data_IF_811975782576
#
_entry.id   IF_811975782576
#
_cell.length_a   1.000
_cell.length_b   1.000
_cell.length_c   1.000
_cell.angle_alpha   90.00
_cell.angle_beta   90.00
_cell.angle_gamma   90.00
#
_symmetry.space_group_name_H-M   'P 1'
#
loop_
_entity.id
_entity.type
_entity.pdbx_description
1 polymer ?
#
# COMPACT_ATOMS: atom_id res chain seq x y z
N UNK A 1 -4.84 -6.97 14.53
CA UNK A 1 -3.69 -6.26 13.20
C UNK A 1 -2.51 -5.68 14.20
N UNK A 2 -2.91 -4.86 15.34
CA UNK A 2 -1.69 -3.99 15.97
C UNK A 2 -0.92 -4.58 16.71
N UNK A 3 -0.73 -5.83 16.91
CA UNK A 3 0.30 -7.22 17.71
C UNK A 3 0.73 -7.73 16.80
N UNK A 4 0.84 -7.64 15.09
CA UNK A 4 1.22 -8.64 14.11
C UNK A 4 2.38 -7.83 13.78
N UNK A 5 1.98 -6.36 13.35
CA UNK A 5 3.20 -5.55 12.99
C UNK A 5 3.57 -4.58 13.72
N UNK A 6 5.17 -4.73 14.36
CA UNK A 6 6.02 -3.93 15.17
C UNK A 6 6.06 -2.63 15.37
N UNK A 7 5.67 -1.76 15.81
CA UNK A 7 5.23 -0.15 15.54
C UNK A 7 4.78 0.10 14.49
N UNK A 8 3.47 -0.41 14.62
CA UNK A 8 2.47 -0.20 13.35
C UNK A 8 1.60 0.93 13.97
N UNK A 9 2.01 1.62 14.88
CA UNK A 9 0.46 2.41 15.81
C UNK A 9 0.91 4.03 15.73
N UNK A 10 0.43 4.74 15.00
CA UNK A 10 0.77 6.03 15.43
C UNK A 10 0.20 6.48 16.76
N UNK A 11 0.37 6.93 17.42
CA UNK A 11 -0.29 7.76 18.43
C UNK A 11 -0.29 9.09 18.70
N UNK A 12 -1.54 9.62 19.56
CA UNK A 12 -1.34 11.49 19.65
C UNK A 12 -1.78 12.07 18.59
N UNK A 13 -2.51 11.36 17.37
CA UNK A 13 -3.03 12.55 16.22
C UNK A 13 -4.69 13.13 16.47
N UNK A 14 -5.11 12.78 17.36
CA UNK A 14 -6.38 13.54 17.88
C UNK A 14 -6.63 14.72 17.34
N UNK A 15 -5.51 15.17 18.52
CA UNK A 15 -5.80 16.79 18.52
C UNK A 15 -5.91 17.30 17.28
N UNK A 16 -5.50 16.67 15.98
CA UNK A 16 -5.26 17.29 14.49
C UNK A 16 -6.63 16.84 13.99
N UNK A 17 -7.11 16.11 14.24
CA UNK A 17 -8.99 15.60 13.51
C UNK A 17 -9.52 16.76 12.94
N UNK A 18 -9.72 17.79 13.89
CA UNK A 18 -10.67 18.73 14.14
C UNK A 18 -10.43 19.80 12.66
N UNK A 19 -8.89 20.07 12.80
CA UNK A 19 -7.93 20.61 12.02
C UNK A 19 -8.34 20.38 10.66
N UNK A 20 -8.49 19.47 10.38
CA UNK A 20 -8.47 19.07 8.79
C UNK A 20 -9.48 18.65 8.37
N UNK A 21 -9.31 19.12 6.75
CA UNK A 21 -10.74 19.04 6.03
C UNK A 21 -10.85 18.45 4.64
N UNK A 22 -11.63 17.15 4.88
CA UNK A 22 -11.18 16.19 3.64
C UNK A 22 -12.97 16.30 3.26
N UNK A 23 -13.04 15.46 1.80
CA UNK A 23 -14.47 15.62 1.97
C UNK A 23 -15.30 14.44 2.55
N UNK A 24 -14.46 13.51 2.78
CA UNK A 24 -15.01 12.24 3.98
C UNK A 24 -14.37 12.74 5.82
N UNK A 25 -15.33 13.03 6.33
CA UNK A 25 -14.79 13.67 7.58
C UNK A 25 -14.42 12.11 8.13
N UNK A 26 -14.61 10.97 8.48
CA UNK A 26 -14.29 9.42 8.60
C UNK A 26 -12.61 9.38 8.14
N UNK A 27 -12.63 10.33 7.10
CA UNK A 27 -10.65 9.72 6.40
C UNK A 27 -10.38 10.95 7.17
N UNK A 28 -10.24 11.91 8.26
CA UNK A 28 -9.40 13.07 8.50
C UNK A 28 -8.73 12.38 9.40
N UNK A 29 -8.99 10.97 10.01
CA UNK A 29 -7.32 9.99 10.76
C UNK A 29 -7.01 9.67 10.36
N UNK A 30 -7.15 9.34 9.01
CA UNK A 30 -5.82 8.46 8.41
C UNK A 30 -4.68 9.62 8.17
N UNK A 31 -5.19 11.33 7.34
CA UNK A 31 -4.60 11.99 7.20
C UNK A 31 -3.68 13.07 8.44
N UNK A 32 -4.56 12.74 9.99
CA UNK A 32 -3.48 13.23 10.71
C UNK A 32 -2.54 12.00 11.55
N UNK A 33 -2.93 10.80 10.92
CA UNK A 33 -2.04 10.20 11.54
C UNK A 33 -0.40 9.93 10.47
N UNK A 34 -0.87 10.05 9.33
CA UNK A 34 -0.05 10.30 8.28
C UNK A 34 1.16 11.64 9.09
N UNK A 35 0.50 12.48 8.93
CA UNK A 35 1.23 13.73 9.42
C UNK A 35 2.20 13.43 10.72
N UNK A 36 1.36 13.34 11.96
CA UNK A 36 2.22 12.86 12.81
C UNK A 36 3.41 11.80 12.91
N UNK A 37 2.94 10.56 12.23
CA UNK A 37 3.43 10.00 11.99
C UNK A 37 4.39 10.01 10.50
N UNK A 38 5.00 10.82 10.48
CA UNK A 38 5.49 11.99 9.14
C UNK A 38 5.90 11.20 8.10
N UNK A 39 4.79 10.62 7.79
CA UNK A 39 4.80 9.68 6.32
C UNK A 39 5.12 10.52 5.30
N UNK A 40 5.63 10.12 4.16
CA UNK A 40 6.23 10.60 3.20
C UNK A 40 4.83 10.42 2.11
N UNK A 41 3.95 9.32 2.25
CA UNK A 41 2.72 9.28 1.37
C UNK A 41 1.75 8.27 2.33
N UNK A 42 0.41 8.39 1.41
CA UNK A 42 -0.72 7.66 2.07
C UNK A 42 -0.72 6.84 0.55
N UNK A 43 -0.84 5.29 0.63
CA UNK A 43 -1.00 4.51 -0.32
C UNK A 43 -2.49 3.77 -0.48
N UNK A 44 -3.72 3.94 -1.28
CA UNK A 44 -4.94 3.79 -1.56
C UNK A 44 -5.20 3.46 -2.75
N UNK A 45 -6.59 3.25 -3.26
CA UNK A 45 -7.00 3.01 -3.91
C UNK A 45 -8.01 3.92 -4.45
N UNK A 46 -8.12 4.51 -3.29
CA UNK A 46 -9.44 5.73 -3.32
C UNK A 46 -9.02 6.84 -3.10
N UNK A 47 -8.47 7.76 -4.29
CA UNK A 47 -7.71 9.29 -3.98
C UNK A 47 -8.67 9.94 -3.88
N UNK A 48 -9.98 9.64 -4.32
CA UNK A 48 -11.13 11.17 -4.49
C UNK A 48 -11.62 11.35 -2.83
N UNK A 49 -10.96 10.50 -2.05
CA UNK A 49 -11.19 10.44 -0.33
C UNK A 49 -10.18 11.82 0.36
N UNK A 50 -8.65 11.40 -0.48
CA UNK A 50 -7.88 12.82 -0.57
C UNK A 50 -7.21 13.28 -1.28
N UNK A 51 -7.81 14.57 -1.70
CA UNK A 51 -7.36 15.52 -2.90
C UNK A 51 -6.11 16.21 -2.44
N UNK A 52 -5.56 16.13 -3.72
CA UNK A 52 -4.25 16.83 -4.37
C UNK A 52 -4.16 18.02 -2.91
N UNK A 53 -4.96 18.76 -3.03
CA UNK A 53 -5.12 20.49 -2.44
C UNK A 53 -5.26 19.81 -0.70
N UNK A 54 -5.72 19.30 -0.92
CA UNK A 54 -6.09 18.67 1.12
C UNK A 54 -5.09 18.26 1.70
N UNK A 55 -3.81 17.44 0.93
CA UNK A 55 -3.12 16.89 1.42
C UNK A 55 -1.52 17.60 1.03
N UNK A 56 -1.27 17.59 0.01
CA UNK A 56 0.18 18.08 -0.78
C UNK A 56 1.01 19.33 0.53
N UNK A 57 0.14 20.39 0.54
CA UNK A 57 0.29 21.14 1.76
C UNK A 57 0.89 20.66 2.88
N UNK A 58 0.85 19.60 3.51
CA UNK A 58 1.38 19.02 4.60
C UNK A 58 2.58 18.19 3.87
N UNK A 59 2.78 18.01 3.00
CA UNK A 59 4.06 17.09 1.82
C UNK A 59 3.90 15.41 1.66
N UNK A 60 2.51 15.41 2.08
CA UNK A 60 2.28 14.15 1.98
C UNK A 60 1.63 13.57 0.38
N UNK A 61 2.16 12.65 -0.09
CA UNK A 61 1.73 12.02 -1.83
C UNK A 61 0.76 11.10 -1.61
N UNK A 62 -0.18 11.01 -2.68
CA UNK A 62 -1.28 10.15 -2.76
C UNK A 62 -0.70 9.35 -3.33
N UNK A 63 -0.69 7.48 -3.41
CA UNK A 63 0.23 6.81 -4.47
C UNK A 63 -1.09 5.35 -4.51
N UNK A 64 -1.24 5.46 -5.88
CA UNK A 64 -1.77 4.26 -6.16
C UNK A 64 -1.18 2.60 -5.63
N UNK A 65 -1.84 1.79 -4.90
CA UNK A 65 -1.20 0.64 -4.17
C UNK A 65 -0.16 0.03 -5.63
N UNK A 66 -0.91 -0.28 -6.78
CA UNK A 66 -0.03 -1.05 -7.89
C UNK A 66 1.52 0.20 -8.50
N UNK A 67 1.19 1.49 -8.46
CA UNK A 67 2.10 2.48 -8.51
C UNK A 67 3.27 2.36 -7.45
N UNK A 68 2.93 1.95 -6.11
CA UNK A 68 3.84 2.51 -5.07
C UNK A 68 4.44 0.98 -5.52
N UNK A 69 4.08 -0.47 -5.54
CA UNK A 69 4.87 -1.53 -5.74
C UNK A 69 5.83 -1.77 -6.56
N UNK A 70 5.38 -1.14 -7.87
CA UNK A 70 6.31 -0.79 -9.08
C UNK A 70 7.54 -0.25 -8.74
N UNK A 71 7.01 1.09 -8.07
CA UNK A 71 8.61 2.06 -7.52
C UNK A 71 9.27 1.04 -6.55
N UNK A 72 8.79 -0.22 -5.34
CA UNK A 72 9.09 -0.63 -4.81
C UNK A 72 10.05 -1.83 -5.18
N UNK A 73 9.59 -2.85 -6.79
CA UNK A 73 10.07 -3.45 -7.31
C UNK A 73 11.45 -2.32 -8.11
N UNK A 74 10.89 -1.41 -8.79
CA UNK A 74 12.66 -0.55 -9.62
C UNK A 74 13.80 -0.89 -7.99
N UNK A 75 13.06 -0.55 -7.08
CA UNK A 75 14.28 0.16 -6.09
C UNK A 75 15.01 -1.89 -5.61
N UNK A 76 14.38 -2.56 -5.94
CA UNK A 76 14.98 -3.91 -5.14
C UNK A 76 14.60 -4.90 -5.99
N UNK A 77 14.45 -5.41 -7.68
CA UNK A 77 13.70 -6.02 -8.16
C UNK A 77 13.74 -7.71 -7.30
N UNK A 78 15.56 -7.95 -7.15
CA UNK A 78 15.32 -9.30 -6.61
C UNK A 78 14.69 -9.33 -4.56
N UNK A 79 14.99 -8.69 -4.08
CA UNK A 79 14.34 -8.77 -2.86
C UNK A 79 12.85 -8.89 -3.38
N UNK A 80 12.02 -7.80 -4.27
CA UNK A 80 10.89 -8.16 -3.88
C UNK A 80 10.14 -9.35 -5.03
N UNK A 81 10.61 -9.89 -5.49
CA UNK A 81 10.62 -11.43 -6.16
C UNK A 81 10.39 -12.43 -4.87
N UNK A 82 11.91 -12.19 -4.33
CA UNK A 82 12.09 -13.17 -3.21
C UNK A 82 11.16 -13.04 -2.28
N UNK A 83 10.64 -11.99 -1.51
CA UNK A 83 9.05 -11.82 -0.45
C UNK A 83 7.41 -12.09 -1.09
N UNK A 84 7.62 -11.92 -2.80
CA UNK A 84 6.58 -12.35 -3.58
C UNK A 84 6.40 -13.96 -3.80
N UNK A 85 7.28 -14.50 -3.45
CA UNK A 85 7.53 -16.24 -3.87
C UNK A 85 7.44 -16.76 -2.53
N UNK A 86 7.93 -16.11 -1.55
CA UNK A 86 7.91 -16.38 0.02
C UNK A 86 6.75 -16.29 0.42
N UNK A 87 5.78 -15.36 0.20
CA UNK A 87 4.08 -14.80 0.02
C UNK A 87 3.58 -16.12 -0.19
N UNK A 88 3.64 -16.53 -1.79
CA UNK A 88 3.08 -17.59 -2.32
C UNK A 88 3.38 -18.98 -2.35
N UNK A 89 4.30 -19.14 -0.97
CA UNK A 89 4.33 -20.49 -0.44
C UNK A 89 4.21 -20.84 0.54
N UNK A 90 3.70 -19.60 1.52
CA UNK A 90 2.84 -18.99 2.78
C UNK A 90 1.38 -19.49 2.81
N UNK A 91 1.20 -19.46 1.71
CA UNK A 91 -0.68 -19.74 0.79
C UNK A 91 -0.67 -21.16 1.28
N UNK A 92 -1.46 -21.63 2.42
CA UNK A 92 -1.50 -23.21 2.69
C UNK A 92 -2.95 -23.86 2.45
N UNK A 93 -4.09 -22.51 3.05
CA UNK A 93 -5.56 -23.21 2.37
C UNK A 93 -6.25 -21.83 1.56
N UNK A 94 -6.01 -21.71 0.40
CA UNK A 94 -5.76 -22.81 -0.21
C UNK A 94 -4.49 -22.44 -0.95
N UNK A 95 -3.24 -23.63 -1.33
CA UNK A 95 -1.86 -22.99 -2.13
C UNK A 95 -2.55 -22.71 -3.32
N UNK A 96 -1.95 -21.76 -3.72
CA UNK A 96 -2.06 -21.38 -5.17
C UNK A 96 -0.80 -21.51 -5.90
N UNK A 97 -1.10 -21.46 -7.28
CA UNK A 97 0.18 -22.23 -8.24
C UNK A 97 0.63 -20.49 -8.18
N UNK A 98 1.20 -20.09 -9.57
CA UNK A 98 2.19 -19.11 -9.91
C UNK A 98 0.90 -18.44 -10.73
N UNK A 99 0.24 -18.86 -11.59
CA UNK A 99 -0.36 -17.75 -12.19
C UNK A 99 -2.24 -17.65 -11.29
N UNK A 100 -2.44 -18.69 -10.33
CA UNK A 100 -3.68 -18.26 -9.13
C UNK A 100 -3.05 -16.89 -8.74
N UNK A 101 -1.40 -17.09 -8.27
CA UNK A 101 -1.56 -15.92 -7.64
C UNK A 101 -1.14 -15.14 -7.87
N UNK A 102 -1.06 -14.66 -9.23
CA UNK A 102 -1.21 -13.42 -10.35
C UNK A 102 -1.85 -12.92 -10.60
N UNK A 103 -2.74 -13.96 -10.94
CA UNK A 103 -4.85 -13.77 -11.16
C UNK A 103 -4.94 -13.05 -10.20
N UNK A 104 -4.42 -13.05 -8.86
CA UNK A 104 -5.64 -12.67 -7.83
C UNK A 104 -4.99 -11.51 -7.64
N UNK A 105 -3.87 -11.23 -7.69
CA UNK A 105 -3.56 -9.94 -7.77
C UNK A 105 -3.91 -8.66 -9.10
N UNK A 106 -3.74 -9.16 -9.99
CA UNK A 106 -4.35 -8.79 -11.17
C UNK A 106 -6.32 -8.47 -10.86
N UNK A 107 -7.12 -9.29 -10.07
CA UNK A 107 -8.36 -9.03 -9.34
C UNK A 107 -7.92 -7.99 -8.77
N UNK A 108 -7.14 -7.88 -7.75
CA UNK A 108 -7.20 -7.13 -6.68
C UNK A 108 -6.84 -5.28 -7.02
N UNK A 109 -6.48 -5.50 -8.29
CA UNK A 109 -6.18 -3.88 -9.38
C UNK A 109 -4.73 -3.85 -9.15
N UNK A 110 -3.78 -4.82 -9.25
CA UNK A 110 -2.67 -4.43 -9.27
C UNK A 110 -1.72 -4.99 -10.52
N UNK A 111 -2.47 -4.31 -11.89
CA UNK A 111 -2.32 -4.99 -13.29
C UNK A 111 -0.68 -4.82 -13.63
N UNK A 112 -0.05 -3.27 -12.97
CA UNK A 112 1.62 -3.09 -13.51
C UNK A 112 2.10 -4.31 -12.87
N UNK A 113 2.18 -4.53 -11.57
CA UNK A 113 2.99 -5.54 -10.68
C UNK A 113 2.67 -6.90 -11.29
N UNK A 114 1.25 -7.31 -11.94
CA UNK A 114 0.97 -8.29 -12.84
C UNK A 114 1.98 -8.20 -13.98
N UNK A 115 2.13 -7.22 -14.85
CA UNK A 115 2.67 -7.44 -15.79
C UNK A 115 4.10 -7.97 -15.48
N UNK A 116 5.10 -7.29 -14.69
CA UNK A 116 6.24 -8.08 -14.17
C UNK A 116 6.71 -9.05 -13.67
N UNK A 117 5.59 -9.59 -13.02
CA UNK A 117 5.47 -10.78 -12.57
C UNK A 117 5.59 -11.90 -13.45
N UNK A 118 4.41 -12.19 -14.42
CA UNK A 118 4.64 -13.02 -15.70
C UNK A 118 5.80 -12.93 -16.36
N UNK A 119 6.60 -11.96 -16.00
CA UNK A 119 7.88 -12.30 -17.06
C UNK A 119 8.98 -12.35 -16.00
N UNK A 120 8.35 -12.64 -14.50
CA UNK A 120 9.58 -13.63 -13.47
C UNK A 120 8.89 -14.35 -12.91
N UNK A 121 7.98 -15.32 -13.99
CA UNK A 121 7.12 -16.70 -13.42
C UNK A 121 8.49 -17.09 -12.24
N UNK A 122 9.27 -17.70 -13.29
CA UNK A 122 10.32 -18.92 -12.61
C UNK A 122 11.14 -18.30 -11.29
N UNK A 123 10.91 -16.94 -11.38
CA UNK A 123 11.64 -16.91 -9.45
C UNK A 123 10.41 -16.89 -8.32
N UNK A 124 9.29 -16.65 -8.82
CA UNK A 124 8.23 -16.32 -7.64
C UNK A 124 7.21 -17.66 -7.34
#
# INVERSE_FOLDING_TARGET
>A
MNQAVEDCLVENYEYLIDSLTLPDPDDRHVLASAIVGHADAIVTFNHKDFPEAAVSKHGIEILHPDDFLIAQYDLNPIGMLSIIKAQRERLRNPPKSVDEFITTYELQGLPQLCAVLRQAVELI
#
